data_IF_113120902684
#
_entry.id   IF_113120902684
#
_cell.length_a   1.000
_cell.length_b   1.000
_cell.length_c   1.000
_cell.angle_alpha   90.00
_cell.angle_beta   90.00
_cell.angle_gamma   90.00
#
_symmetry.space_group_name_H-M   'P 1'
#
loop_
_entity.id
_entity.type
_entity.pdbx_description
1 polymer ?
#
# COMPACT_ATOMS: atom_id res chain seq x y z
N UNK A 1 77.75 4.17 -24.93
CA UNK A 1 76.94 4.90 -23.60
C UNK A 1 75.43 5.15 -23.92
N UNK A 2 75.46 5.60 -25.71
CA UNK A 2 73.76 5.32 -26.12
C UNK A 2 73.57 3.54 -26.01
N UNK A 3 73.30 2.76 -25.73
CA UNK A 3 72.91 1.70 -26.34
C UNK A 3 72.70 0.51 -24.82
N UNK A 4 73.20 1.30 -23.77
CA UNK A 4 72.88 1.46 -22.54
C UNK A 4 71.45 1.90 -21.87
N UNK A 5 71.39 3.06 -22.65
CA UNK A 5 69.96 4.40 -22.43
C UNK A 5 68.87 3.90 -22.94
N UNK A 6 69.03 3.36 -24.10
CA UNK A 6 67.96 2.96 -24.67
C UNK A 6 67.35 1.21 -24.21
N UNK A 7 68.11 0.39 -23.96
CA UNK A 7 67.55 -0.72 -23.30
C UNK A 7 66.88 -0.61 -21.60
N UNK A 8 67.71 0.52 -20.80
CA UNK A 8 66.62 0.97 -19.51
C UNK A 8 65.34 1.79 -19.70
N UNK A 9 65.73 2.73 -21.10
CA UNK A 9 64.15 3.38 -21.23
C UNK A 9 62.79 2.75 -21.97
N UNK A 10 63.42 2.15 -22.38
CA UNK A 10 62.58 0.64 -22.90
C UNK A 10 62.11 -0.60 -21.88
N UNK A 11 62.52 -1.29 -21.08
CA UNK A 11 62.03 -1.75 -19.84
C UNK A 11 61.04 -0.76 -18.28
N UNK A 12 61.95 0.34 -18.56
CA UNK A 12 60.80 1.16 -18.34
C UNK A 12 59.09 1.28 -18.32
N UNK A 13 59.40 1.81 -19.87
CA UNK A 13 58.29 2.35 -20.40
C UNK A 13 57.04 0.85 -20.55
N UNK A 14 57.71 -0.56 -20.64
CA UNK A 14 56.94 -2.02 -20.27
C UNK A 14 56.24 -1.63 -19.13
N UNK A 15 56.75 -1.64 -17.93
CA UNK A 15 57.04 -1.71 -16.48
C UNK A 15 55.18 -0.31 -16.33
N UNK A 16 55.54 0.66 -16.49
CA UNK A 16 54.56 2.03 -16.64
C UNK A 16 53.37 1.31 -17.18
N UNK A 17 53.01 0.88 -18.62
CA UNK A 17 52.13 0.80 -19.22
C UNK A 17 51.27 -0.77 -18.97
N UNK A 18 52.29 -1.83 -18.21
CA UNK A 18 51.45 -2.53 -17.29
C UNK A 18 50.92 -1.80 -16.14
N UNK A 19 51.38 -1.73 -15.52
CA UNK A 19 50.63 -1.16 -14.55
C UNK A 19 49.70 0.32 -14.92
N UNK A 20 49.78 0.79 -15.71
CA UNK A 20 48.42 1.67 -16.25
C UNK A 20 47.59 0.77 -16.35
N UNK A 21 47.44 0.09 -17.27
CA UNK A 21 46.72 -1.24 -17.66
C UNK A 21 46.03 -1.83 -16.44
N UNK A 22 46.36 -2.53 -15.56
CA UNK A 22 46.43 -3.05 -14.27
C UNK A 22 45.27 -1.96 -13.68
N UNK A 23 45.41 -0.72 -13.51
CA UNK A 23 44.71 0.61 -13.22
C UNK A 23 43.28 0.64 -13.92
N UNK A 24 43.56 0.52 -15.43
CA UNK A 24 42.32 0.55 -16.17
C UNK A 24 41.38 -0.40 -16.28
N UNK A 25 41.47 -2.37 -15.77
CA UNK A 25 40.90 -3.09 -15.84
C UNK A 25 40.72 -2.69 -14.46
N UNK A 26 41.14 -2.44 -13.25
CA UNK A 26 40.89 -2.48 -11.68
C UNK A 26 39.60 -1.18 -11.96
N UNK A 27 39.80 0.32 -12.33
CA UNK A 27 39.07 0.85 -12.50
C UNK A 27 37.22 0.61 -13.29
N UNK A 28 37.39 -0.52 -14.62
CA UNK A 28 36.42 -0.75 -15.21
C UNK A 28 35.49 -1.90 -14.23
N UNK A 29 36.05 -2.97 -13.62
CA UNK A 29 35.67 -3.75 -12.71
C UNK A 29 35.04 -2.98 -11.69
N UNK A 30 35.87 -2.20 -11.15
CA UNK A 30 34.74 -1.29 -9.70
C UNK A 30 33.63 -0.64 -10.44
N UNK A 31 33.83 0.27 -11.21
CA UNK A 31 32.77 1.04 -12.31
C UNK A 31 31.52 -0.31 -12.55
N UNK A 32 32.29 -1.54 -13.40
CA UNK A 32 31.02 -2.45 -13.39
C UNK A 32 30.30 -2.40 -12.10
N UNK A 33 31.05 -2.89 -11.22
CA UNK A 33 30.46 -3.71 -9.56
C UNK A 33 29.41 -2.37 -8.98
N UNK A 34 29.70 -1.00 -9.11
CA UNK A 34 29.42 0.13 -8.58
C UNK A 34 27.94 0.10 -9.72
N UNK A 35 27.50 0.11 -10.99
CA UNK A 35 26.74 -0.18 -11.66
C UNK A 35 25.63 -1.35 -11.34
N UNK A 36 26.00 -2.17 -11.19
CA UNK A 36 25.43 -3.99 -10.51
C UNK A 36 24.88 -3.44 -9.20
N UNK A 37 25.77 -3.02 -8.39
CA UNK A 37 24.98 -2.58 -7.31
C UNK A 37 23.73 -1.35 -7.40
N UNK A 38 24.35 -0.67 -8.05
CA UNK A 38 23.11 0.42 -8.39
C UNK A 38 21.52 -0.22 -8.79
N UNK A 39 21.47 -1.20 -9.44
CA UNK A 39 20.47 -2.14 -10.39
C UNK A 39 19.89 -2.77 -9.17
N UNK A 40 20.75 -3.70 -8.63
CA UNK A 40 20.67 -4.59 -7.50
C UNK A 40 19.54 -3.77 -6.29
N UNK A 41 20.11 -2.58 -6.24
CA UNK A 41 19.55 -1.79 -5.09
C UNK A 41 18.05 -1.59 -5.61
N UNK A 42 18.08 -0.67 -6.27
CA UNK A 42 16.53 -0.29 -6.62
C UNK A 42 15.83 -1.41 -7.12
N UNK A 43 16.03 -2.28 -7.52
CA UNK A 43 15.31 -4.00 -7.95
C UNK A 43 15.05 -4.38 -6.58
N UNK A 44 15.63 -4.16 -5.36
CA UNK A 44 15.46 -4.84 -4.06
C UNK A 44 14.98 -3.81 -3.55
N UNK A 45 14.88 -2.54 -3.75
CA UNK A 45 13.89 -1.78 -2.56
C UNK A 45 12.38 -1.54 -3.24
N UNK A 46 12.23 -2.00 -4.38
CA UNK A 46 10.82 -1.97 -5.28
C UNK A 46 10.51 -3.11 -4.58
N UNK A 47 11.20 -4.39 -4.81
CA UNK A 47 10.46 -5.88 -3.98
C UNK A 47 10.05 -5.58 -2.68
N UNK A 48 11.27 -4.73 -1.75
CA UNK A 48 11.11 -4.72 -0.21
C UNK A 48 9.28 -4.01 -0.18
N UNK A 49 9.16 -3.17 -0.88
CA UNK A 49 7.76 -2.43 -0.85
C UNK A 49 6.54 -2.98 -1.63
N UNK A 50 6.86 -3.94 -2.25
CA UNK A 50 5.82 -4.88 -2.97
C UNK A 50 5.57 -6.10 -1.94
N UNK A 51 6.39 -6.48 -1.17
CA UNK A 51 6.26 -7.68 -0.15
C UNK A 51 5.37 -6.95 0.99
N UNK A 52 6.02 -5.24 1.50
CA UNK A 52 5.60 -4.94 2.59
C UNK A 52 3.80 -4.63 2.09
N UNK A 53 3.63 -4.31 1.22
CA UNK A 53 1.96 -4.51 0.62
C UNK A 53 1.70 -5.62 1.04
N UNK A 54 1.42 -6.37 0.07
CA UNK A 54 1.35 -7.97 0.05
C UNK A 54 0.60 -8.62 1.48
N UNK A 55 1.91 -8.41 2.72
CA UNK A 55 1.51 -8.55 3.74
C UNK A 55 0.64 -7.58 4.36
N UNK A 56 0.48 -5.99 4.52
CA UNK A 56 -0.56 -5.19 4.85
C UNK A 56 -2.00 -5.72 4.37
N UNK A 57 -2.12 -6.14 2.82
CA UNK A 57 -3.52 -6.39 2.04
C UNK A 57 -3.90 -7.84 3.05
N UNK A 58 -2.59 -8.85 2.85
CA UNK A 58 -3.33 -9.92 4.04
C UNK A 58 -3.70 -9.58 5.75
N UNK A 59 -2.99 -8.77 6.22
CA UNK A 59 -3.44 -8.90 7.34
C UNK A 59 -4.67 -8.35 7.00
N UNK A 60 -5.22 -7.00 6.48
CA UNK A 60 -6.51 -6.13 6.32
C UNK A 60 -7.25 -7.46 5.83
N UNK A 61 -7.45 -8.11 5.14
CA UNK A 61 -8.03 -9.96 4.89
C UNK A 61 -8.95 -10.56 6.43
N UNK A 62 -7.37 -10.17 6.90
CA UNK A 62 -7.78 -11.20 8.22
C UNK A 62 -8.35 -10.06 9.27
N UNK A 63 -7.89 -8.93 9.47
CA UNK A 63 -8.77 -7.97 10.12
C UNK A 63 -10.01 -8.02 9.95
N UNK A 64 -10.50 -8.41 9.11
CA UNK A 64 -12.15 -8.06 8.27
C UNK A 64 -12.60 -9.51 8.12
N UNK A 65 -12.20 -10.95 8.61
CA UNK A 65 -12.70 -11.80 7.97
C UNK A 65 -13.64 -12.43 8.43
N UNK A 66 -13.98 -11.70 9.79
CA UNK A 66 -15.70 -11.91 10.23
C UNK A 66 -16.76 -11.08 9.72
N UNK A 67 -16.65 -10.00 9.08
CA UNK A 67 -17.33 -9.11 8.43
C UNK A 67 -17.56 -9.07 7.41
N UNK A 68 -17.06 -9.44 6.34
CA UNK A 68 -16.77 -8.88 5.05
C UNK A 68 -16.25 -10.76 4.22
N UNK A 69 -17.21 -11.11 3.65
CA UNK A 69 -16.85 -12.49 3.12
C UNK A 69 -16.14 -12.32 1.91
N UNK A 70 -15.03 -12.02 1.84
CA UNK A 70 -14.18 -12.12 0.66
C UNK A 70 -12.98 -12.95 0.67
N UNK A 71 -13.75 -14.26 -0.11
CA UNK A 71 -12.54 -15.42 -0.49
C UNK A 71 -11.39 -15.38 -1.10
N UNK A 72 -11.58 -14.09 -2.20
CA UNK A 72 -10.10 -13.81 -2.70
C UNK A 72 -9.47 -13.27 -2.29
N UNK A 73 -9.47 -12.20 -1.38
CA UNK A 73 -8.50 -11.65 -0.65
C UNK A 73 -8.04 -12.51 0.50
N UNK A 74 -8.35 -13.67 0.77
CA UNK A 74 -7.91 -14.48 1.74
C UNK A 74 -6.76 -16.08 1.06
N UNK A 75 -7.24 -16.31 -0.51
CA UNK A 75 -6.92 -17.20 -1.07
C UNK A 75 -5.95 -16.51 -1.98
N UNK A 76 -5.83 -15.27 -2.32
CA UNK A 76 -5.03 -14.98 -3.28
C UNK A 76 -3.74 -14.35 -2.38
N UNK A 77 -3.69 -14.00 -1.07
CA UNK A 77 -2.79 -13.14 -0.27
C UNK A 77 -2.81 -13.94 0.85
N UNK A 78 -3.09 -15.07 1.01
CA UNK A 78 -2.78 -16.20 2.16
C UNK A 78 -2.69 -17.59 2.23
N UNK A 79 -1.45 -17.90 1.75
CA UNK A 79 -1.67 -19.65 1.67
C UNK A 79 -2.46 -20.53 2.32
N UNK A 80 -3.51 -21.09 1.53
CA UNK A 80 -4.73 -21.27 2.78
C UNK A 80 -6.03 -21.41 1.80
N UNK A 81 -7.02 -22.25 2.36
CA UNK A 81 -8.34 -22.43 2.00
C UNK A 81 -9.37 -21.61 2.95
N UNK A 82 -10.49 -20.63 3.05
CA UNK A 82 -10.93 -19.60 3.36
C UNK A 82 -11.07 -19.94 4.79
N UNK A 83 -11.87 -20.97 5.02
CA UNK A 83 -12.55 -21.91 5.94
C UNK A 83 -11.47 -21.80 6.95
N UNK A 84 -10.42 -22.66 6.90
CA UNK A 84 -9.45 -23.06 7.52
C UNK A 84 -8.62 -21.79 8.06
N UNK A 85 -8.67 -20.68 7.33
CA UNK A 85 -7.78 -19.78 7.69
C UNK A 85 -9.00 -18.75 8.55
N UNK A 86 -10.30 -18.65 8.31
CA UNK A 86 -10.86 -18.17 9.29
C UNK A 86 -11.21 -18.66 10.65
N UNK A 87 -11.16 -20.19 10.82
CA UNK A 87 -10.95 -20.91 12.00
C UNK A 87 -9.85 -20.82 12.89
N UNK A 88 -8.78 -21.18 11.90
CA UNK A 88 -7.51 -20.71 12.72
C UNK A 88 -7.13 -19.43 13.28
N UNK A 89 -7.32 -18.29 12.78
CA UNK A 89 -7.76 -17.21 12.86
C UNK A 89 -8.12 -16.39 13.46
N UNK A 90 -9.67 -17.35 13.90
CA UNK A 90 -10.78 -17.01 15.51
C UNK A 90 -9.82 -17.41 16.35
N UNK A 91 -9.30 -18.72 16.28
CA UNK A 91 -8.52 -19.34 17.36
C UNK A 91 -7.21 -18.59 18.09
N UNK A 92 -6.32 -18.10 17.09
CA UNK A 92 -5.67 -17.35 17.35
C UNK A 92 -5.67 -16.13 18.04
N UNK A 93 -6.76 -15.26 17.60
CA UNK A 93 -7.33 -14.21 18.35
C UNK A 93 -7.81 -14.05 19.94
N UNK A 94 -8.58 -15.39 19.65
CA UNK A 94 -8.67 -16.03 21.43
C UNK A 94 -7.90 -16.58 22.25
N UNK A 95 -6.83 -16.50 21.81
CA UNK A 95 -5.66 -16.58 22.40
C UNK A 95 -4.32 -15.52 22.49
N UNK A 96 -4.81 -14.41 22.27
CA UNK A 96 -4.03 -12.78 22.35
C UNK A 96 -2.95 -13.14 21.07
N UNK A 97 -3.20 -13.55 20.17
CA UNK A 97 -2.04 -13.85 19.95
C UNK A 97 -1.66 -12.78 18.16
N UNK A 98 -2.67 -12.32 17.99
CA UNK A 98 -3.16 -11.27 16.95
C UNK A 98 -3.29 -10.01 17.50
N UNK A 99 -2.22 -9.33 16.45
CA UNK A 99 -2.04 -7.79 16.94
C UNK A 99 -2.15 -6.97 15.70
N UNK A 100 -3.17 -6.29 15.29
CA UNK A 100 -4.21 -5.77 16.33
C UNK A 100 -5.18 -7.17 16.10
N UNK A 101 -6.44 -6.99 17.14
CA UNK A 101 -7.29 -8.14 17.13
C UNK A 101 -7.89 -8.06 15.96
N UNK A 102 -8.75 -8.75 15.89
CA UNK A 102 -9.68 -8.91 14.66
C UNK A 102 -10.78 -7.86 14.90
N UNK A 103 -11.32 -7.49 13.90
CA UNK A 103 -12.97 -6.34 13.96
C UNK A 103 -13.90 -7.53 14.69
N UNK A 104 -14.12 -7.02 15.53
CA UNK A 104 -15.29 -7.91 15.81
C UNK A 104 -16.79 -7.59 15.26
N UNK A 105 -17.35 -6.14 14.55
CA UNK A 105 -18.31 -5.68 14.37
C UNK A 105 -18.39 -4.96 13.40
N UNK A 106 -19.52 -4.91 12.45
CA UNK A 106 -19.30 -4.03 11.10
C UNK A 106 -19.88 -2.73 11.87
N UNK A 107 -20.11 -2.14 12.65
CA UNK A 107 -20.16 -1.14 13.43
C UNK A 107 -18.81 -0.27 13.22
N UNK A 108 -18.39 0.59 12.23
CA UNK A 108 -16.99 1.85 11.97
C UNK A 108 -16.75 1.64 13.86
N UNK A 109 -17.60 2.34 14.40
CA UNK A 109 -16.98 2.77 15.79
C UNK A 109 -16.26 2.18 16.91
N UNK A 110 -16.29 0.33 16.70
CA UNK A 110 -15.51 -0.49 16.74
C UNK A 110 -14.16 -0.19 16.70
N UNK A 111 -13.97 0.75 15.37
CA UNK A 111 -12.09 0.68 14.78
C UNK A 111 -12.33 2.25 14.84
N UNK A 112 -13.22 3.14 14.72
CA UNK A 112 -12.77 3.93 14.32
C UNK A 112 -12.22 4.87 15.42
N UNK A 113 -11.49 5.90 14.86
CA UNK A 113 -10.75 7.10 15.45
C UNK A 113 -10.97 8.44 14.99
N UNK A 114 -11.29 9.36 16.49
CA UNK A 114 -10.97 10.65 16.03
C UNK A 114 -9.98 11.50 15.18
N UNK A 115 -10.68 12.45 14.23
CA UNK A 115 -9.31 12.83 13.38
C UNK A 115 -8.73 13.88 14.23
N UNK A 116 -7.68 14.24 14.37
CA UNK A 116 -7.17 15.24 14.70
C UNK A 116 -7.65 16.66 13.65
N UNK A 117 -7.74 17.61 14.23
CA UNK A 117 -8.27 19.35 13.69
C UNK A 117 -7.27 19.53 12.39
N UNK A 118 -5.80 19.52 12.47
CA UNK A 118 -5.03 19.94 11.78
C UNK A 118 -4.48 18.61 10.69
N UNK A 119 -4.97 17.04 10.73
CA UNK A 119 -4.65 16.23 9.85
C UNK A 119 -5.85 15.99 8.86
N UNK A 120 -5.83 15.72 7.79
CA UNK A 120 -6.35 14.93 7.14
C UNK A 120 -5.92 13.55 6.43
N UNK A 121 -6.69 13.03 6.24
CA UNK A 121 -6.48 11.32 6.20
C UNK A 121 -6.88 11.10 4.76
N UNK A 122 -7.49 11.90 3.83
CA UNK A 122 -7.85 11.97 2.96
C UNK A 122 -9.29 12.06 1.96
N UNK A 123 -9.79 11.68 0.97
CA UNK A 123 -11.18 12.17 0.53
C UNK A 123 -11.45 11.16 -0.43
N UNK A 124 -12.73 11.08 -0.03
CA UNK A 124 -13.69 10.25 -1.32
C UNK A 124 -14.41 11.47 -2.22
N UNK A 125 -13.78 11.42 -3.52
CA UNK A 125 -13.89 12.35 -4.40
C UNK A 125 -14.98 12.32 -5.00
N UNK A 126 -15.26 10.67 -5.43
CA UNK A 126 -16.23 10.51 -6.47
C UNK A 126 -17.49 9.02 -6.31
N UNK A 127 -18.66 8.81 -6.00
CA UNK A 127 -19.38 7.71 -6.62
C UNK A 127 -19.74 7.84 -8.01
N UNK A 128 -19.45 6.99 -9.10
CA UNK A 128 -20.62 7.12 -10.31
C UNK A 128 -21.60 5.72 -10.51
N UNK A 129 -22.31 5.71 -10.55
CA UNK A 129 -23.06 4.74 -10.78
C UNK A 129 -23.06 4.23 -12.17
N UNK A 130 -22.70 2.28 -12.40
CA UNK A 130 -22.62 2.30 -13.49
C UNK A 130 -23.48 0.65 -13.10
N UNK A 131 -24.75 0.81 -13.82
CA UNK A 131 -25.84 -0.11 -13.85
C UNK A 131 -25.30 -0.67 -12.89
N UNK A 132 -25.28 -2.13 -12.72
CA UNK A 132 -25.38 -3.10 -11.22
C UNK A 132 -23.83 -2.62 -10.23
N UNK A 133 -23.15 -2.07 -10.53
CA UNK A 133 -21.77 -1.59 -10.12
C UNK A 133 -21.63 -0.15 -9.87
N UNK A 134 -20.69 0.52 -8.87
CA UNK A 134 -20.29 1.65 -8.53
C UNK A 134 -18.89 1.85 -9.21
N UNK A 135 -18.43 3.14 -9.83
CA UNK A 135 -16.94 3.14 -9.56
C UNK A 135 -16.83 3.99 -8.01
N UNK A 136 -15.91 4.09 -7.64
CA UNK A 136 -15.31 4.55 -6.12
C UNK A 136 -14.38 5.34 -6.44
N UNK A 137 -13.66 6.53 -6.47
CA UNK A 137 -12.69 6.67 -6.31
C UNK A 137 -12.04 7.62 -4.92
N UNK A 138 -10.85 8.12 -5.03
CA UNK A 138 -10.94 9.35 -3.64
C UNK A 138 -8.93 8.85 -3.56
N UNK A 139 -8.74 9.71 -2.61
CA UNK A 139 -7.39 9.28 -2.25
C UNK A 139 -7.14 9.24 -0.51
N UNK A 140 -6.61 8.29 0.47
CA UNK A 140 -6.01 7.78 1.68
C UNK A 140 -4.72 8.37 1.81
N UNK A 141 -4.83 8.26 3.12
CA UNK A 141 -3.23 8.61 3.74
C UNK A 141 -2.96 8.85 5.10
N UNK A 142 -1.94 7.98 5.68
CA UNK A 142 -1.72 8.34 7.43
C UNK A 142 -0.79 9.38 7.69
N UNK A 143 -0.69 10.22 8.03
CA UNK A 143 -0.06 11.15 8.52
C UNK A 143 1.24 11.00 9.65
N UNK A 144 0.93 10.00 10.89
CA UNK A 144 1.66 9.78 11.60
C UNK A 144 2.82 8.65 10.53
N UNK A 145 2.22 7.93 9.73
CA UNK A 145 2.91 6.91 9.50
C UNK A 145 3.98 7.80 8.04
N UNK A 146 2.95 8.86 7.31
CA UNK A 146 3.60 9.53 6.27
C UNK A 146 3.95 8.41 5.04
N UNK A 147 2.52 7.49 4.98
CA UNK A 147 2.63 6.75 3.57
C UNK A 147 1.05 6.87 3.18
N UNK A 148 0.61 6.25 2.10
CA UNK A 148 -0.59 5.53 1.76
C UNK A 148 -1.65 5.14 2.82
N UNK A 149 -2.59 4.81 3.06
CA UNK A 149 -3.37 4.33 3.96
C UNK A 149 -3.19 2.46 3.20
N UNK A 150 -3.19 1.61 4.68
CA UNK A 150 -2.93 0.72 4.02
C UNK A 150 -4.29 -0.08 3.06
N UNK A 151 -5.38 -0.01 3.61
CA UNK A 151 -6.87 0.13 3.17
C UNK A 151 -7.33 1.26 3.38
N UNK A 152 -8.79 1.22 2.47
CA UNK A 152 -10.00 1.73 2.48
C UNK A 152 -11.19 1.23 2.68
N UNK A 153 -11.98 1.72 4.20
CA UNK A 153 -13.19 0.88 4.73
C UNK A 153 -14.16 1.71 4.20
N UNK A 154 -15.10 1.28 3.05
CA UNK A 154 -16.36 1.80 3.02
C UNK A 154 -17.56 1.45 3.83
N UNK A 155 -18.42 2.52 4.21
CA UNK A 155 -19.44 2.67 5.45
C UNK A 155 -20.70 3.37 4.73
N UNK A 156 -21.61 2.71 5.05
CA UNK A 156 -23.05 3.36 4.69
C UNK A 156 -23.60 3.39 6.30
N UNK A 157 -24.41 5.39 6.11
CA UNK A 157 -25.38 5.63 7.07
C UNK A 157 -26.43 4.71 6.94
N UNK A 158 -26.99 3.49 8.28
CA UNK A 158 -28.27 2.84 8.62
C UNK A 158 -29.18 4.17 9.21
N UNK A 159 -30.60 3.32 8.81
CA UNK A 159 -31.72 4.11 9.94
C UNK A 159 -31.34 4.58 11.46
N UNK A 160 -30.68 3.70 11.97
CA UNK A 160 -29.99 4.08 13.45
C UNK A 160 -28.97 5.09 13.33
N UNK A 161 -29.36 5.96 12.16
CA UNK A 161 -27.28 6.62 12.61
C UNK A 161 -25.94 6.05 12.35
N UNK A 162 -25.79 5.16 12.73
CA UNK A 162 -24.71 4.37 12.66
C UNK A 162 -23.80 3.61 11.03
N UNK A 163 -22.47 3.89 11.46
CA UNK A 163 -22.33 3.92 10.01
C UNK A 163 -21.37 2.12 9.83
N UNK A 164 -22.15 2.00 8.89
CA UNK A 164 -22.17 -0.31 9.13
C UNK A 164 -20.84 -0.29 7.87
N UNK A 165 -19.94 -0.79 7.79
CA UNK A 165 -18.75 -1.42 6.97
C UNK A 165 -19.51 -2.45 6.20
N UNK A 166 -19.58 -1.60 4.51
CA UNK A 166 -19.80 -2.93 3.74
C UNK A 166 -19.01 -3.26 2.82
N UNK A 167 -17.62 -2.95 2.54
CA UNK A 167 -16.66 -3.25 1.63
C UNK A 167 -15.33 -2.24 2.38
N UNK A 168 -14.29 -3.55 2.32
CA UNK A 168 -12.82 -2.94 2.14
C UNK A 168 -11.93 -3.38 1.22
N UNK A 169 -11.64 -2.10 0.72
CA UNK A 169 -10.85 -1.92 -0.15
C UNK A 169 -9.70 -1.94 -0.20
N UNK A 170 -8.46 -2.55 -1.04
CA UNK A 170 -7.13 -2.32 -1.16
C UNK A 170 -6.87 -1.34 -1.50
N UNK A 171 -5.29 -0.75 -0.87
CA UNK A 171 -4.96 0.60 -1.50
C UNK A 171 -4.22 0.08 -2.92
N UNK A 172 -5.14 0.96 -4.27
CA UNK A 172 -4.73 0.26 -5.79
C UNK A 172 -3.45 1.47 -6.00
N UNK A 173 -2.91 2.05 -5.26
CA UNK A 173 -2.18 3.08 -5.22
C UNK A 173 -1.58 4.07 -6.57
N UNK A 174 -2.99 4.32 -6.93
CA UNK A 174 -3.10 5.18 -7.69
C UNK A 174 -2.18 6.56 -7.83
N UNK A 175 -1.70 7.21 -8.77
CA UNK A 175 -0.79 8.45 -8.99
C UNK A 175 -1.56 9.56 -8.75
N UNK A 176 -1.31 10.50 -8.13
CA UNK A 176 -1.53 11.55 -7.52
C UNK A 176 -0.35 12.63 -7.30
N UNK A 177 0.10 13.61 -8.31
CA UNK A 177 0.69 13.89 -8.36
C UNK A 177 0.43 15.64 -7.76
N UNK A 178 -1.17 16.01 -8.16
CA UNK A 178 -2.09 17.20 -7.14
C UNK A 178 -1.90 17.35 -5.97
N UNK A 179 -1.65 15.93 -5.40
CA UNK A 179 -1.41 15.70 -3.78
C UNK A 179 0.15 15.98 -3.58
N UNK A 180 0.87 16.05 -4.11
CA UNK A 180 2.33 15.77 -4.02
C UNK A 180 2.57 16.99 -3.98
N UNK A 181 2.20 18.00 -4.82
CA UNK A 181 2.07 20.05 -5.23
C UNK A 181 1.34 20.36 -3.90
N UNK A 182 0.22 19.76 -3.74
CA UNK A 182 -0.97 20.51 -2.60
C UNK A 182 0.01 20.37 -1.22
N UNK A 183 0.34 19.14 -0.83
CA UNK A 183 1.05 18.84 0.32
C UNK A 183 2.91 18.85 0.27
N UNK A 184 3.21 19.25 -0.68
CA UNK A 184 4.95 19.31 -0.70
C UNK A 184 5.72 18.53 -0.37
N UNK A 185 4.76 17.22 -0.74
CA UNK A 185 5.36 15.86 -0.11
C UNK A 185 5.24 15.05 -0.67
N UNK A 186 6.72 13.96 -1.26
CA UNK A 186 6.29 12.95 -2.55
C UNK A 186 5.73 11.27 -2.12
N UNK A 187 5.29 11.56 -0.55
CA UNK A 187 4.96 10.28 0.11
C UNK A 187 2.96 10.54 -0.50
N UNK A 188 3.12 11.09 -0.63
CA UNK A 188 1.65 11.00 -1.22
C UNK A 188 1.17 11.15 -3.05
N UNK A 189 2.57 10.64 -3.82
CA UNK A 189 2.24 10.01 -4.62
C UNK A 189 1.21 9.07 -5.11
N UNK A 190 1.09 7.87 -3.96
CA UNK A 190 1.12 7.08 -4.50
C UNK A 190 -0.43 7.18 -3.67
N UNK A 191 -0.81 7.61 -2.92
CA UNK A 191 -2.10 7.82 -2.48
C UNK A 191 -3.16 7.64 -2.62
N UNK A 192 -3.70 7.53 -4.11
CA UNK A 192 -4.99 7.46 -5.12
C UNK A 192 -5.52 5.86 -4.57
N UNK A 193 -6.79 5.89 -4.81
CA UNK A 193 -7.33 4.64 -5.07
C UNK A 193 -8.58 4.61 -5.96
N UNK A 194 -8.96 3.99 -6.42
CA UNK A 194 -10.27 3.55 -7.74
C UNK A 194 -10.58 1.90 -7.62
N UNK A 195 -11.81 1.80 -7.39
CA UNK A 195 -12.59 0.43 -7.63
C UNK A 195 -13.83 0.52 -8.03
N UNK A 196 -14.23 -0.54 -8.37
CA UNK A 196 -15.64 -0.94 -8.42
C UNK A 196 -15.97 -2.06 -7.60
N UNK A 197 -17.05 -1.41 -7.01
CA UNK A 197 -17.90 -2.18 -6.11
C UNK A 197 -19.22 -2.56 -6.74
N UNK A 198 -19.54 -3.88 -5.76
CA UNK A 198 -21.15 -4.16 -6.40
C UNK A 198 -21.98 -3.76 -5.82
N UNK A 199 -23.08 -3.16 -6.24
CA UNK A 199 -24.14 -2.57 -6.13
C UNK A 199 -25.40 -4.00 -5.19
N UNK A 200 -24.99 -4.86 -5.51
CA UNK A 200 -25.13 -6.04 -4.27
C UNK A 200 -24.97 -6.38 -2.87
N UNK A 201 -23.98 -5.36 -2.60
CA UNK A 201 -23.90 -5.12 -1.23
C UNK A 201 -24.37 -3.84 -0.39
N UNK A 202 -24.97 -3.26 -1.40
CA UNK A 202 -26.13 -2.39 -0.66
C UNK A 202 -27.86 -2.54 -0.44
N UNK A 203 -28.18 -2.33 0.04
CA UNK A 203 -29.53 -2.37 0.57
C UNK A 203 -30.12 -1.37 -0.45
N UNK A 204 -31.67 -1.68 -1.60
CA UNK A 204 -32.67 -0.72 -1.77
C UNK A 204 -32.75 0.72 -1.32
N UNK A 205 -32.94 1.69 -1.79
CA UNK A 205 -32.63 3.10 -1.26
C UNK A 205 -31.59 4.35 -1.15
N UNK A 206 -31.91 5.17 -0.58
CA UNK A 206 -30.96 5.98 -0.39
C UNK A 206 -29.96 5.69 0.40
N UNK A 207 -28.48 6.38 0.70
CA UNK A 207 -27.77 5.83 1.31
C UNK A 207 -26.49 6.82 1.38
N UNK A 208 -26.35 7.33 2.59
CA UNK A 208 -24.83 8.10 2.71
C UNK A 208 -23.91 7.22 2.46
N UNK A 209 -22.61 7.46 1.68
CA UNK A 209 -21.63 6.43 1.93
C UNK A 209 -20.49 7.51 2.24
N UNK A 210 -19.35 6.75 3.18
CA UNK A 210 -18.33 7.19 3.71
C UNK A 210 -17.29 6.60 3.89
N UNK A 211 -16.04 6.81 3.30
CA UNK A 211 -14.82 6.11 3.42
C UNK A 211 -14.01 6.40 4.25
N UNK A 212 -12.60 5.92 4.79
CA UNK A 212 -12.14 5.59 6.06
C UNK A 212 -10.66 4.95 5.33
N UNK A 213 -9.92 5.71 6.43
CA UNK A 213 -8.28 5.28 5.84
C UNK A 213 -8.04 4.35 6.96
N UNK A 214 -7.49 2.94 6.76
CA UNK A 214 -7.30 2.23 7.55
C UNK A 214 -5.73 1.85 7.88
N UNK A 215 -5.33 1.61 9.07
CA UNK A 215 -4.38 1.27 9.31
C UNK A 215 -3.93 0.26 10.07
N UNK A 216 -3.87 -1.08 9.53
CA UNK A 216 -3.73 -2.38 9.75
C UNK A 216 -2.17 -2.70 10.84
N UNK A 217 -1.57 -1.90 11.20
CA UNK A 217 -0.21 -1.75 12.21
C UNK A 217 -1.12 -1.38 13.55
N UNK A 218 -2.02 -0.78 13.46
CA UNK A 218 -3.14 -0.16 15.05
C UNK A 218 -4.64 -0.82 15.17
N UNK A 219 -5.18 -1.14 13.95
CA UNK A 219 -6.35 -1.98 13.98
C UNK A 219 -7.66 -0.46 13.93
N UNK A 220 -7.32 0.17 13.69
CA UNK A 220 -8.11 1.95 13.61
C UNK A 220 -7.92 2.25 12.36
N UNK A 221 -9.75 2.71 11.94
CA UNK A 221 -9.90 3.52 10.93
C UNK A 221 -9.74 5.14 11.53
N UNK A 222 -9.65 5.83 10.41
CA UNK A 222 -9.85 7.09 10.44
C UNK A 222 -10.75 7.61 9.26
N UNK A 223 -11.33 8.52 9.47
CA UNK A 223 -12.59 8.83 8.39
C UNK A 223 -12.09 9.72 7.24
N UNK A 224 -12.48 9.60 6.36
CA UNK A 224 -11.99 10.41 4.96
C UNK A 224 -12.95 11.46 4.66
N UNK A 225 -12.69 12.72 4.73
CA UNK A 225 -13.15 14.10 3.86
C UNK A 225 -14.30 13.67 2.77
N UNK A 226 -14.94 14.18 3.12
CA UNK A 226 -16.39 14.09 2.33
C UNK A 226 -17.45 12.89 2.12
N UNK A 227 -18.44 13.18 2.00
CA UNK A 227 -19.60 11.74 2.13
C UNK A 227 -20.35 12.12 1.13
N UNK A 228 -20.97 10.87 0.48
CA UNK A 228 -21.20 10.94 -1.03
C UNK A 228 -22.73 10.17 -0.85
N UNK A 229 -23.85 10.92 -1.59
CA UNK A 229 -25.17 10.31 -0.93
C UNK A 229 -25.41 9.62 -2.64
N UNK A 230 -25.83 8.74 -2.28
CA UNK A 230 -26.11 7.74 -3.50
C UNK A 230 -27.64 6.99 -3.40
N UNK A 231 -28.18 6.74 -4.63
CA UNK A 231 -29.65 6.36 -4.59
C UNK A 231 -29.40 4.98 -5.19
N UNK A 232 -29.79 3.92 -5.14
CA UNK A 232 -30.12 2.51 -5.62
C UNK A 232 -31.77 2.17 -6.00
N UNK A 233 -31.45 2.19 -7.47
CA UNK A 233 -33.01 1.73 -8.32
C UNK A 233 -32.78 0.76 -8.26
N UNK A 234 -34.27 -0.33 -8.54
CA UNK A 234 -34.65 -1.39 -8.12
C UNK A 234 -33.55 -2.44 -9.33
#
# INVERSE_FOLDING_TARGET
MAIVFSHISSHSNSIKSQVWLYKVTVATAIIGLIILHYRLFTYSVKEIKYSYQLRMEGKTCLSFINIIENKSCVEENILGSYDYVKDLVNKLNYLGMLKPNLVSSNNIKAIATEKSPDKTYGSLDGIIPLNSWYFVNGWAFLPERNEPADAIILTYKNQAYNWIIFDVLMSAQTQRENLVQLFNNPAYLNAGWEQTISGKLLPKGQWKIAAWAFDTKSGKAYKLDTNHLITKND
#
